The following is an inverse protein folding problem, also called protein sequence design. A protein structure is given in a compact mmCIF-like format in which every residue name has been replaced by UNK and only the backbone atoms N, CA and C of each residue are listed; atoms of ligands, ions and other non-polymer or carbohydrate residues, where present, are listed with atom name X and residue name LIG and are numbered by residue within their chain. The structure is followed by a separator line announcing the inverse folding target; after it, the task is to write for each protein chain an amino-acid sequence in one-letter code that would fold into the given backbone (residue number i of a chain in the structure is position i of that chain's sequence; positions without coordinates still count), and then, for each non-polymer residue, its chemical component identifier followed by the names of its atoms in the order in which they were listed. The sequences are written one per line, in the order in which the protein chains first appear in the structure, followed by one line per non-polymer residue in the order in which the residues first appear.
data_IF_167498070997
#
_entry.id   IF_167498070997
#
_cell.length_a   1.000
_cell.length_b   1.000
_cell.length_c   1.000
_cell.angle_alpha   90.00
_cell.angle_beta   90.00
_cell.angle_gamma   90.00
#
_symmetry.space_group_name_H-M   'P 1'
#
loop_
_entity.id
_entity.type
_entity.pdbx_description
1 polymer ?
#
# COMPACT_ATOMS: atom_id res chain seq x y z
N UNK A 1 -11.33 -6.74 34.78
CA UNK A 1 -11.45 -5.91 34.40
C UNK A 1 -10.43 -5.84 33.17
N UNK A 2 -11.10 -4.90 32.12
CA UNK A 2 -10.09 -5.15 30.58
C UNK A 2 -9.89 -3.72 30.41
N UNK A 3 -8.72 -2.94 30.34
CA UNK A 3 -8.73 -1.61 29.51
C UNK A 3 -7.19 -1.56 28.81
N UNK A 4 -7.19 -1.82 27.44
CA UNK A 4 -6.51 -1.22 27.15
C UNK A 4 -5.16 -0.87 26.95
N UNK A 5 -4.22 -1.90 26.51
CA UNK A 5 -2.90 -1.75 25.90
C UNK A 5 -3.07 -1.70 23.91
N UNK A 6 -3.93 -0.71 23.61
CA UNK A 6 -4.11 -0.70 22.20
C UNK A 6 -3.30 0.53 21.49
N UNK A 7 -2.17 -0.03 20.68
CA UNK A 7 -1.31 1.14 19.47
C UNK A 7 -0.89 1.72 20.32
N UNK A 8 0.55 1.52 19.98
CA UNK A 8 2.09 2.66 20.36
C UNK A 8 2.35 2.46 18.64
N UNK A 9 2.42 1.70 18.15
CA UNK A 9 3.42 0.97 17.06
C UNK A 9 2.21 1.92 15.38
N UNK A 10 0.83 2.38 15.53
CA UNK A 10 0.62 2.77 14.28
C UNK A 10 1.05 4.54 13.72
N UNK A 11 1.67 5.18 15.23
CA UNK A 11 2.41 6.47 14.69
C UNK A 11 3.76 5.78 14.01
N UNK A 12 4.41 5.16 14.04
CA UNK A 12 5.80 5.39 14.01
C UNK A 12 6.04 5.43 12.27
N UNK A 13 5.30 4.55 11.38
CA UNK A 13 5.53 4.38 9.76
C UNK A 13 4.98 6.13 9.46
N UNK A 14 3.88 6.35 10.19
CA UNK A 14 3.18 8.08 9.49
C UNK A 14 4.67 8.79 10.12
N UNK A 15 4.87 9.07 11.30
CA UNK A 15 6.26 9.34 12.09
C UNK A 15 7.34 9.23 11.04
N UNK A 16 7.95 8.52 10.81
CA UNK A 16 9.21 8.40 9.82
C UNK A 16 9.03 8.86 8.62
N UNK A 17 8.06 8.95 8.32
CA UNK A 17 7.56 9.45 6.81
C UNK A 17 6.73 11.17 6.88
N UNK A 18 6.62 11.75 8.19
CA UNK A 18 6.49 12.99 8.49
C UNK A 18 8.04 13.63 8.79
N UNK A 19 8.41 12.96 9.48
CA UNK A 19 9.56 13.79 9.72
C UNK A 19 10.95 14.05 8.77
N UNK A 20 10.95 13.67 7.56
CA UNK A 20 11.80 13.61 6.25
C UNK A 20 10.27 14.56 5.25
N UNK A 21 9.08 15.03 5.94
CA UNK A 21 8.11 15.75 5.21
C UNK A 21 8.64 17.81 4.96
N UNK A 22 9.60 18.10 6.15
CA UNK A 22 9.70 19.44 6.26
C UNK A 22 10.22 20.47 5.51
N UNK A 23 10.98 19.69 3.98
CA UNK A 23 12.15 20.33 3.42
C UNK A 23 12.27 19.57 1.77
N UNK A 24 10.68 18.76 1.14
CA UNK A 24 10.24 18.07 -0.08
C UNK A 24 10.08 19.98 -0.82
N UNK A 25 10.71 20.01 -2.01
CA UNK A 25 10.29 20.64 -3.21
C UNK A 25 9.05 20.48 -3.56
N UNK A 26 8.10 22.22 -3.80
CA UNK A 26 6.82 22.42 -3.70
C UNK A 26 6.02 20.85 -4.92
N UNK A 27 6.99 20.49 -5.71
CA UNK A 27 6.77 19.84 -6.83
C UNK A 27 6.51 18.08 -6.20
N UNK A 28 7.51 17.82 -5.27
CA UNK A 28 7.16 16.52 -5.01
C UNK A 28 5.46 16.51 -4.23
N UNK A 29 5.24 17.60 -3.55
CA UNK A 29 4.01 17.54 -3.09
C UNK A 29 2.67 17.41 -4.02
N UNK A 30 3.22 18.10 -4.94
CA UNK A 30 2.05 17.86 -6.23
C UNK A 30 2.02 16.88 -6.80
N UNK A 31 3.69 16.01 -7.19
CA UNK A 31 3.30 14.58 -7.77
C UNK A 31 2.92 13.59 -6.46
N UNK A 32 3.18 13.61 -5.40
CA UNK A 32 1.94 12.98 -4.77
C UNK A 32 0.55 12.85 -4.53
N UNK A 33 -0.05 14.20 -4.44
CA UNK A 33 -1.12 14.60 -4.45
C UNK A 33 -1.99 14.05 -5.88
N UNK A 34 -0.93 13.83 -7.32
CA UNK A 34 -1.28 13.13 -8.30
C UNK A 34 -1.51 11.85 -8.08
N UNK A 35 -0.62 11.32 -7.64
CA UNK A 35 -0.27 9.68 -7.47
C UNK A 35 -1.51 9.02 -6.96
N UNK A 36 -1.68 9.81 -5.60
CA UNK A 36 -3.21 9.74 -4.51
C UNK A 36 -4.66 9.89 -5.48
N UNK A 37 -4.35 10.61 -6.32
CA UNK A 37 -5.91 10.79 -6.80
C UNK A 37 -6.08 9.88 -8.10
N UNK A 38 -4.64 9.13 -8.58
CA UNK A 38 -4.63 8.45 -9.64
C UNK A 38 -5.10 7.12 -9.44
N UNK A 39 -4.65 6.65 -7.70
CA UNK A 39 -4.71 5.41 -6.70
C UNK A 39 -6.37 5.63 -6.40
N UNK A 40 -7.13 6.79 -6.13
CA UNK A 40 -8.18 6.78 -6.06
C UNK A 40 -8.86 6.20 -6.95
N UNK A 41 -8.84 7.42 -8.32
CA UNK A 41 -9.56 6.76 -9.42
C UNK A 41 -9.71 5.15 -10.05
N UNK A 42 -8.22 4.71 -9.93
CA UNK A 42 -8.05 3.26 -10.29
C UNK A 42 -9.19 2.27 -8.97
N UNK A 43 -8.97 2.61 -8.13
CA UNK A 43 -9.51 2.05 -6.95
C UNK A 43 -11.11 2.00 -7.12
N UNK A 44 -11.23 3.22 -6.97
CA UNK A 44 -12.87 3.49 -7.13
C UNK A 44 -13.82 2.85 -8.78
N UNK A 45 -13.33 2.55 -9.56
CA UNK A 45 -13.59 1.55 -10.75
C UNK A 45 -13.42 0.15 -10.31
N UNK A 46 -12.70 -0.31 -9.34
CA UNK A 46 -12.28 -1.93 -9.23
C UNK A 46 -12.08 -1.94 -7.97
N UNK A 47 -13.31 -1.85 -7.28
CA UNK A 47 -13.03 -2.07 -5.68
C UNK A 47 -12.85 -3.10 -4.94
N UNK A 48 -13.12 -4.49 -5.55
CA UNK A 48 -12.81 -5.80 -5.32
C UNK A 48 -11.04 -5.58 -5.46
N UNK A 49 -10.63 -5.59 -6.20
CA UNK A 49 -9.64 -5.53 -6.81
C UNK A 49 -8.71 -4.69 -5.98
N UNK A 50 -9.32 -3.42 -5.02
CA UNK A 50 -8.20 -2.46 -4.58
C UNK A 50 -8.49 -3.04 -3.04
N UNK A 51 -9.67 -3.86 -2.95
CA UNK A 51 -9.63 -4.65 -2.20
C UNK A 51 -8.43 -5.32 -1.12
N UNK A 52 -8.28 -6.54 -2.57
CA UNK A 52 -7.38 -7.40 -2.34
C UNK A 52 -5.83 -6.56 -2.63
N UNK A 53 -6.06 -5.61 -3.23
CA UNK A 53 -4.01 -4.89 -3.18
C UNK A 53 -4.12 -4.41 -1.68
N UNK A 54 -5.30 -4.02 -0.86
CA UNK A 54 -5.13 -3.21 0.63
C UNK A 54 -5.05 -4.21 1.25
N UNK A 55 -5.67 -5.26 1.66
CA UNK A 55 -5.10 -6.79 2.19
C UNK A 55 -3.68 -6.78 1.84
N UNK A 56 -3.60 -6.68 0.88
CA UNK A 56 -1.99 -7.92 0.70
C UNK A 56 -1.01 -6.79 0.91
N UNK A 57 -1.08 -5.10 0.98
CA UNK A 57 -0.19 -4.19 1.56
C UNK A 57 0.00 -3.97 2.66
N UNK A 58 -1.35 -4.45 3.35
CA UNK A 58 -1.25 -4.51 5.13
C UNK A 58 -0.29 -5.84 5.56
N UNK A 59 -0.57 -6.96 5.18
CA UNK A 59 0.43 -8.40 4.74
C UNK A 59 2.02 -7.89 4.53
N UNK A 60 2.27 -7.28 3.39
CA UNK A 60 3.51 -6.93 3.25
C UNK A 60 4.22 -5.98 3.95
N UNK A 61 3.35 -5.06 4.68
CA UNK A 61 3.89 -3.79 5.54
C UNK A 61 3.92 -4.47 6.95
N UNK A 62 3.48 -5.03 7.23
CA UNK A 62 4.02 -6.48 8.62
C UNK A 62 5.14 -6.96 8.70
N UNK A 63 5.05 -7.83 7.32
CA UNK A 63 6.44 -8.50 6.87
C UNK A 63 7.52 -7.91 7.17
N UNK A 64 7.96 -6.30 6.17
CA UNK A 64 8.56 -5.62 6.69
C UNK A 64 8.88 -4.80 7.90
N UNK A 65 7.82 -4.88 8.37
CA UNK A 65 7.79 -4.23 9.73
C UNK A 65 8.57 -5.59 10.75
N UNK A 66 8.60 -6.73 10.53
CA UNK A 66 9.17 -7.71 11.32
C UNK A 66 10.44 -8.12 10.84
N UNK A 67 10.68 -8.07 9.60
CA UNK A 67 11.95 -8.41 9.01
C UNK A 67 12.93 -7.85 8.77
N UNK A 68 12.37 -6.02 8.55
CA UNK A 68 12.96 -4.87 7.91
C UNK A 68 13.51 -4.91 6.56
N UNK A 69 12.96 -5.92 5.52
CA UNK A 69 13.36 -6.46 4.66
C UNK A 69 12.29 -5.60 3.27
N UNK A 70 12.50 -5.04 2.89
CA UNK A 70 12.03 -4.29 1.86
C UNK A 70 11.15 -4.90 0.45
N UNK A 71 12.47 -5.92 0.06
CA UNK A 71 12.24 -7.20 -0.60
C UNK A 71 11.27 -8.43 -0.42
N UNK A 72 11.45 -8.65 0.88
CA UNK A 72 10.13 -9.38 1.66
C UNK A 72 8.92 -9.37 1.43
N UNK A 73 8.62 -8.20 2.17
CA UNK A 73 7.69 -6.95 1.97
C UNK A 73 6.75 -7.23 0.63
N UNK A 74 7.42 -6.88 -0.99
CA UNK A 74 7.18 -6.68 -2.02
C UNK A 74 6.71 -8.40 -2.10
N UNK A 75 8.02 -9.24 -1.95
CA UNK A 75 7.30 -10.71 -2.35
C UNK A 75 5.75 -11.12 -2.05
N UNK A 76 6.28 -10.32 -0.31
CA UNK A 76 4.48 -11.29 0.02
C UNK A 76 3.57 -10.06 -0.81
N UNK A 77 3.56 -8.64 -1.20
CA UNK A 77 2.64 -8.01 -1.77
C UNK A 77 2.13 -8.73 -2.85
N UNK A 78 3.49 -9.09 -4.08
CA UNK A 78 3.39 -9.53 -4.92
C UNK A 78 2.52 -11.11 -5.29
N UNK A 79 2.79 -12.10 -3.98
CA UNK A 79 2.14 -13.10 -4.01
C UNK A 79 0.70 -13.39 -3.46
N UNK A 80 0.55 -12.60 -2.55
CA UNK A 80 -0.71 -12.15 -2.06
C UNK A 80 -1.41 -11.54 -3.06
N UNK A 81 -1.21 -10.68 -3.70
CA UNK A 81 -2.28 -9.90 -4.93
C UNK A 81 -2.19 -10.97 -6.03
N UNK A 82 -1.31 -12.05 -6.47
CA UNK A 82 -1.65 -12.82 -7.19
C UNK A 82 -2.69 -14.03 -7.03
N UNK A 83 -2.77 -14.37 -5.56
CA UNK A 83 -3.37 -15.34 -4.84
C UNK A 83 -4.66 -14.50 -4.50
N UNK A 84 -5.16 -13.76 -4.51
CA UNK A 84 -6.19 -12.78 -4.16
C UNK A 84 -6.91 -12.60 -5.79
N UNK A 85 -5.99 -12.01 -6.65
CA UNK A 85 -6.82 -12.06 -7.92
C UNK A 85 -7.23 -13.34 -8.32
N UNK A 86 -6.93 -14.44 -7.97
CA UNK A 86 -6.75 -16.22 -8.87
C UNK A 86 -8.01 -16.48 -7.80
N UNK A 87 -8.86 -15.60 -7.19
CA UNK A 87 -10.03 -15.75 -6.27
C UNK A 87 -11.04 -15.11 -6.95
N UNK A 88 -11.05 -14.34 -8.11
CA UNK A 88 -11.95 -13.14 -8.46
C UNK A 88 -12.35 -13.35 -9.86
N UNK A 89 -13.62 -13.43 -9.96
CA UNK A 89 -13.82 -13.74 -11.38
C UNK A 89 -13.18 -13.10 -12.49
N UNK A 90 -12.58 -12.43 -12.18
CA UNK A 90 -11.73 -11.36 -13.43
C UNK A 90 -10.32 -11.23 -12.93
N UNK A 91 -9.76 -12.51 -13.00
CA UNK A 91 -8.20 -12.48 -12.76
C UNK A 91 -7.33 -11.44 -13.22
N UNK A 92 -7.72 -11.50 -15.11
CA UNK A 92 -6.76 -10.71 -15.37
C UNK A 92 -6.96 -8.96 -15.20
N UNK A 93 -8.15 -8.70 -15.32
CA UNK A 93 -8.40 -7.23 -14.53
C UNK A 93 -7.83 -7.16 -12.96
N UNK A 94 -8.04 -7.86 -12.08
CA UNK A 94 -7.39 -7.78 -10.97
C UNK A 94 -6.13 -7.71 -10.86
N UNK A 95 -5.16 -8.28 -11.37
CA UNK A 95 -4.00 -8.59 -11.69
C UNK A 95 -3.48 -7.05 -12.26
N UNK A 96 -3.83 -6.55 -13.42
CA UNK A 96 -3.95 -5.51 -14.32
C UNK A 96 -3.50 -4.13 -13.38
N UNK A 97 -4.78 -4.19 -12.48
CA UNK A 97 -5.24 -3.11 -11.17
C UNK A 97 -4.38 -3.32 -10.41
N UNK A 98 -3.90 -4.54 -9.73
CA UNK A 98 -3.13 -4.44 -8.93
C UNK A 98 -1.50 -4.10 -8.96
N UNK A 99 -1.33 -4.06 -10.44
CA UNK A 99 0.12 -4.23 -10.56
C UNK A 99 0.10 -2.46 -10.75
N UNK A 100 -0.66 -1.64 -11.34
CA UNK A 100 -1.03 -0.67 -11.31
C UNK A 100 -1.02 0.50 -9.76
N UNK A 101 -1.92 -0.02 -9.24
CA UNK A 101 -1.62 0.41 -7.81
C UNK A 101 -0.48 -0.07 -6.67
N UNK A 102 -0.08 -1.05 -7.23
CA UNK A 102 1.49 -1.40 -6.99
C UNK A 102 3.08 -0.54 -7.26
N UNK A 103 2.79 -0.09 -8.79
CA UNK A 103 3.56 1.07 -9.32
C UNK A 103 3.33 2.64 -8.39
N UNK A 104 2.76 2.84 -8.41
CA UNK A 104 2.02 4.10 -7.76
C UNK A 104 2.34 4.25 -6.14
N UNK A 105 2.32 2.70 -6.28
CA UNK A 105 2.57 3.04 -4.63
C UNK A 105 4.24 3.31 -4.59
N UNK A 106 5.28 2.24 -5.25
CA UNK A 106 6.46 2.70 -4.98
C UNK A 106 6.97 3.89 -5.96
N UNK A 107 6.35 4.63 -6.67
CA UNK A 107 5.95 5.99 -7.06
C UNK A 107 6.18 6.89 -6.34
N UNK A 108 5.70 6.75 -5.25
CA UNK A 108 5.38 7.57 -4.00
C UNK A 108 7.14 8.23 -3.27
N UNK A 109 7.70 9.03 -3.26
CA UNK A 109 8.86 9.74 -3.04
C UNK A 109 8.52 9.28 -1.32
#
# INVERSE_FOLDING_TARGET
MRTTFLNRATGTVAAALMLVGLSQPASAQSLRAQIDAEMRYISSGNPGSALVFAGCAATAANEYNITGSTQRGVNVLVGCAAIGCGLTDSYSNCLSVNTRLFLLMLSRP
#
